data_IF_259880785269
#
_entry.id   IF_259880785269
#
_cell.length_a   1.000
_cell.length_b   1.000
_cell.length_c   1.000
_cell.angle_alpha   90.00
_cell.angle_beta   90.00
_cell.angle_gamma   90.00
#
_symmetry.space_group_name_H-M   'P 1'
#
loop_
_entity.id
_entity.type
_entity.pdbx_description
1 polymer ?
#
# COMPACT_ATOMS: atom_id res chain seq x y z
N UNK A 1 17.66 -13.71 2.13
CA UNK A 1 16.34 -13.94 1.22
C UNK A 1 15.43 -13.34 2.20
N UNK A 2 15.15 -11.41 2.26
CA UNK A 2 14.38 -11.64 3.41
C UNK A 2 12.93 -12.23 3.15
N UNK A 3 12.07 -12.57 3.89
CA UNK A 3 10.70 -13.05 4.15
C UNK A 3 10.16 -12.32 4.79
N UNK A 4 9.38 -11.48 3.71
CA UNK A 4 8.13 -10.90 4.81
C UNK A 4 6.97 -11.28 5.11
N UNK A 5 6.70 -11.53 5.83
CA UNK A 5 5.56 -11.75 6.77
C UNK A 5 4.24 -11.19 6.52
N UNK A 6 3.25 -11.15 5.42
CA UNK A 6 2.37 -10.45 4.84
C UNK A 6 0.70 -10.75 6.18
N UNK A 7 0.51 -10.23 7.09
CA UNK A 7 -0.64 -10.58 8.39
C UNK A 7 -1.87 -11.12 7.14
N UNK A 8 -2.02 -11.25 6.16
CA UNK A 8 -3.35 -11.39 5.90
C UNK A 8 -3.02 -12.56 4.30
N UNK A 9 -1.82 -12.85 4.05
CA UNK A 9 -1.25 -13.99 3.21
C UNK A 9 -0.07 -14.73 3.90
N UNK A 10 -0.52 -16.11 4.02
CA UNK A 10 -0.10 -17.53 4.74
C UNK A 10 1.57 -17.81 4.13
N UNK A 11 1.48 -17.41 2.68
CA UNK A 11 2.79 -18.33 2.23
C UNK A 11 4.00 -16.81 2.22
N UNK A 12 5.12 -17.50 2.53
CA UNK A 12 6.51 -16.35 2.06
C UNK A 12 6.17 -15.86 0.93
N UNK A 13 6.86 -14.64 0.69
CA UNK A 13 6.95 -13.71 -0.51
C UNK A 13 8.53 -13.55 -0.84
N UNK A 14 8.47 -13.84 -2.11
CA UNK A 14 9.86 -13.65 -2.85
C UNK A 14 9.93 -12.13 -3.87
N UNK A 15 10.99 -11.93 -3.55
CA UNK A 15 11.04 -10.73 -4.78
C UNK A 15 11.44 -10.98 -5.63
N UNK A 16 10.96 -10.67 -7.00
CA UNK A 16 11.18 -10.90 -8.08
C UNK A 16 11.98 -9.59 -8.59
N UNK A 17 12.96 -9.58 -9.34
CA UNK A 17 13.60 -8.52 -10.70
C UNK A 17 12.43 -8.59 -11.74
N UNK A 18 13.11 -7.77 -12.90
CA UNK A 18 12.68 -7.82 -13.71
C UNK A 18 12.73 -9.14 -14.65
N UNK A 19 13.93 -9.48 -15.04
CA UNK A 19 14.01 -10.80 -15.62
C UNK A 19 12.83 -12.04 -15.11
N UNK A 20 12.64 -11.95 -13.78
CA UNK A 20 12.12 -12.98 -13.31
C UNK A 20 10.40 -13.04 -13.41
N UNK A 21 10.30 -11.70 -13.47
CA UNK A 21 8.89 -11.25 -13.44
C UNK A 21 8.72 -11.37 -14.92
N UNK A 22 9.40 -11.42 -15.94
CA UNK A 22 9.32 -11.53 -17.58
C UNK A 22 9.13 -13.06 -17.85
N UNK A 23 9.70 -13.53 -16.80
CA UNK A 23 10.10 -15.26 -17.16
C UNK A 23 8.70 -16.08 -16.98
N UNK A 24 8.08 -15.44 -15.74
CA UNK A 24 7.05 -16.00 -15.66
C UNK A 24 5.28 -15.98 -16.29
N UNK A 25 5.59 -15.10 -17.36
CA UNK A 25 4.62 -14.88 -18.20
C UNK A 25 4.71 -13.47 -18.81
N UNK A 26 4.30 -13.01 -20.03
CA UNK A 26 4.22 -11.96 -20.36
C UNK A 26 2.69 -11.19 -20.28
N UNK A 27 2.30 -11.61 -18.54
CA UNK A 27 1.01 -11.39 -18.54
C UNK A 27 1.21 -9.95 -17.44
N UNK A 28 0.99 -9.01 -17.58
CA UNK A 28 0.87 -8.08 -16.65
C UNK A 28 -0.55 -7.79 -15.92
N UNK A 29 0.13 -8.58 -14.42
CA UNK A 29 0.11 -8.75 -13.37
C UNK A 29 -0.65 -7.67 -12.66
N UNK A 30 -1.59 -7.90 -11.83
CA UNK A 30 -2.06 -7.00 -10.94
C UNK A 30 -1.60 -6.78 -9.35
N UNK A 31 -1.19 -5.85 -8.48
CA UNK A 31 -0.80 -5.68 -7.25
C UNK A 31 -2.36 -5.96 -6.30
N UNK A 32 -1.97 -7.15 -5.45
CA UNK A 32 -3.39 -7.88 -4.43
C UNK A 32 -3.65 -6.75 -3.50
N UNK A 33 -2.74 -5.58 -3.01
CA UNK A 33 -3.38 -4.70 -2.84
C UNK A 33 -3.67 -3.45 -2.70
N UNK A 34 -3.21 -2.94 -4.35
CA UNK A 34 -3.94 -1.54 -4.60
C UNK A 34 -4.56 -1.91 -5.86
N UNK A 35 -4.66 -2.92 -6.88
CA UNK A 35 -4.88 -3.32 -7.81
C UNK A 35 -4.24 -2.89 -9.18
N UNK A 36 -3.14 -1.91 -8.84
CA UNK A 36 -2.68 -1.50 -10.36
C UNK A 36 -1.86 -2.74 -10.72
N UNK A 37 -1.39 -2.19 -11.83
CA UNK A 37 -0.04 -3.23 -12.59
C UNK A 37 0.88 -3.05 -11.60
N UNK A 38 1.58 -4.32 -11.60
CA UNK A 38 2.83 -4.52 -10.69
C UNK A 38 4.14 -4.17 -11.86
N UNK A 39 4.89 -3.46 -11.09
CA UNK A 39 6.62 -3.02 -12.07
C UNK A 39 7.53 -3.89 -10.86
N UNK A 40 8.83 -4.22 -11.82
CA UNK A 40 10.01 -4.96 -10.88
C UNK A 40 10.63 -3.70 -10.41
N UNK A 41 11.12 -3.38 -9.26
CA UNK A 41 11.07 -5.43 -8.21
C UNK A 41 9.85 -4.83 -7.70
N UNK A 42 9.00 -6.39 -7.33
CA UNK A 42 8.09 -6.76 -7.17
C UNK A 42 8.03 -7.63 -6.05
N UNK A 43 7.09 -8.17 -5.20
CA UNK A 43 6.77 -9.59 -4.17
C UNK A 43 6.10 -10.57 -4.57
N UNK A 44 6.49 -11.79 -5.03
CA UNK A 44 5.35 -12.93 -5.18
C UNK A 44 5.32 -13.66 -4.29
N UNK A 45 4.50 -14.44 -4.41
CA UNK A 45 3.94 -15.40 -3.49
C UNK A 45 4.93 -16.46 -4.01
N UNK A 46 5.70 -17.43 -3.73
CA UNK A 46 6.30 -18.51 -3.34
C UNK A 46 5.61 -19.92 -4.16
N UNK A 47 3.97 -20.01 -3.72
CA UNK A 47 2.77 -21.02 -4.15
C UNK A 47 2.27 -20.55 -5.01
N UNK A 48 2.89 -19.46 -5.86
CA UNK A 48 2.69 -19.13 -7.53
C UNK A 48 0.66 -18.91 -7.80
N UNK A 49 0.58 -18.99 -6.65
CA UNK A 49 -1.38 -18.64 -6.03
C UNK A 49 -1.52 -17.50 -7.07
N UNK A 50 -1.19 -16.62 -8.10
CA UNK A 50 -1.19 -15.02 -8.08
C UNK A 50 -0.84 -14.28 -7.35
N UNK A 51 -0.69 -14.07 -6.12
CA UNK A 51 -0.80 -12.59 -5.08
C UNK A 51 0.75 -12.37 -5.42
N UNK A 52 0.41 -10.85 -6.14
CA UNK A 52 1.58 -10.18 -6.16
C UNK A 52 1.53 -8.73 -5.56
N UNK A 53 2.80 -7.60 -5.11
CA UNK A 53 2.43 -6.76 -4.49
C UNK A 53 3.82 -5.79 -4.83
N UNK A 54 3.66 -4.33 -4.97
CA UNK A 54 4.62 -3.54 -5.36
C UNK A 54 5.48 -3.86 -3.66
N UNK A 55 6.74 -3.57 -3.73
CA UNK A 55 7.47 -3.17 -2.52
C UNK A 55 6.89 -2.18 -1.50
N UNK A 56 6.05 -1.16 -2.14
CA UNK A 56 5.61 -0.11 -1.54
C UNK A 56 4.42 -0.80 -0.60
N UNK A 57 3.36 -1.50 -1.39
CA UNK A 57 2.47 -2.07 -0.84
C UNK A 57 2.75 -3.46 -0.02
N UNK A 58 3.66 -4.24 -0.14
CA UNK A 58 4.12 -4.78 0.83
C UNK A 58 4.95 -4.40 2.50
N UNK A 59 5.63 -2.99 2.25
CA UNK A 59 5.94 -2.92 3.49
C UNK A 59 5.33 -1.55 3.60
N UNK A 60 3.63 -1.34 3.21
CA UNK A 60 2.50 -0.54 4.12
C UNK A 60 2.24 -0.67 5.23
N UNK A 61 2.85 0.29 6.56
CA UNK A 61 2.67 -0.53 7.74
C UNK A 61 0.66 -0.59 8.09
N UNK A 62 0.62 -1.41 9.15
CA UNK A 62 -0.86 -1.97 9.43
C UNK A 62 -1.69 -0.11 9.94
N UNK A 63 -0.35 0.33 10.59
CA UNK A 63 -0.69 1.91 11.20
C UNK A 63 0.16 2.54 10.83
N UNK A 64 -0.28 4.07 10.05
CA UNK A 64 0.10 5.03 9.62
C UNK A 64 -0.50 6.27 10.49
N UNK A 65 0.34 6.68 11.90
CA UNK A 65 0.65 8.11 11.92
C UNK A 65 1.03 9.16 11.44
N UNK A 66 0.40 9.87 10.86
CA UNK A 66 0.25 10.72 9.90
C UNK A 66 0.95 12.27 10.43
N UNK A 67 1.74 12.72 10.02
CA UNK A 67 2.47 14.24 10.35
C UNK A 67 1.03 15.39 10.80
N UNK A 68 0.21 15.11 10.09
CA UNK A 68 -0.90 16.16 9.89
C UNK A 68 -2.04 15.44 9.97
N UNK A 69 -1.95 14.33 10.85
CA UNK A 69 -3.18 13.79 11.54
C UNK A 69 -3.02 13.50 12.80
N UNK A 70 -2.37 13.95 13.42
CA UNK A 70 -2.01 13.57 14.96
C UNK A 70 -2.33 12.19 15.82
N UNK A 71 -3.99 12.97 15.67
CA UNK A 71 -4.80 12.17 17.10
C UNK A 71 -5.50 11.02 16.32
N UNK A 72 -5.42 10.93 15.14
CA UNK A 72 -5.39 9.36 15.05
C UNK A 72 -5.07 8.98 13.82
N UNK A 73 -4.48 7.39 14.23
CA UNK A 73 -4.01 6.56 13.23
C UNK A 73 -4.80 6.55 12.01
N UNK A 74 -4.33 5.93 10.91
CA UNK A 74 -5.09 5.85 9.63
C UNK A 74 -4.55 3.90 9.94
N UNK A 75 -5.73 3.13 9.86
CA UNK A 75 -5.65 2.06 9.80
C UNK A 75 -5.84 1.41 7.99
N UNK A 76 -4.86 0.54 8.06
CA UNK A 76 -5.16 -0.07 6.81
C UNK A 76 -6.10 -1.27 6.74
N UNK A 77 -6.97 -1.19 5.92
CA UNK A 77 -8.00 -1.88 5.71
C UNK A 77 -7.89 -2.79 4.52
N UNK A 78 -8.58 -4.19 4.76
CA UNK A 78 -8.53 -5.07 3.35
C UNK A 78 -9.47 -4.55 1.91
N UNK A 79 -10.80 -3.66 2.33
CA UNK A 79 -11.51 -2.93 2.07
C UNK A 79 -12.18 -1.45 2.72
N UNK A 80 -13.15 -1.19 1.94
CA UNK A 80 -13.81 0.01 2.53
C UNK A 80 -14.48 -0.42 3.73
N UNK A 81 -14.53 0.42 4.29
CA UNK A 81 -16.00 0.53 5.18
C UNK A 81 -17.41 0.19 4.49
N UNK A 82 -17.98 -1.05 5.16
CA UNK A 82 -19.58 -1.22 4.50
C UNK A 82 -20.62 -0.82 4.39
N UNK A 83 -20.50 0.58 5.44
CA UNK A 83 -21.38 1.35 5.41
C UNK A 83 -20.85 2.32 4.36
N UNK A 84 -20.30 2.63 3.54
CA UNK A 84 -20.03 3.03 2.49
C UNK A 84 -20.40 2.95 1.10
N UNK A 85 -21.46 3.65 0.74
CA UNK A 85 -21.82 3.81 -0.80
C UNK A 85 -20.92 3.41 -2.11
N UNK A 86 -19.79 4.65 -1.52
CA UNK A 86 -18.33 4.76 -2.24
C UNK A 86 -17.38 5.18 -1.24
N UNK A 87 -16.10 4.88 -1.51
CA UNK A 87 -15.20 4.89 -1.20
C UNK A 87 -13.93 5.94 -2.04
N UNK A 88 -13.74 7.09 -1.56
CA UNK A 88 -13.07 8.34 -2.25
C UNK A 88 -11.63 8.94 -1.58
N UNK A 89 -10.91 8.68 -2.22
CA UNK A 89 -9.18 9.41 -1.47
C UNK A 89 -9.16 10.59 -1.37
N UNK A 90 -8.88 10.78 -0.26
CA UNK A 90 -9.09 12.57 0.09
C UNK A 90 -7.34 13.17 -0.69
N UNK A 91 -6.79 12.49 -1.26
CA UNK A 91 -5.68 13.40 -1.70
C UNK A 91 -5.87 13.30 -3.30
N UNK A 92 -6.18 12.41 -3.86
CA UNK A 92 -6.36 12.22 -5.78
C UNK A 92 -7.58 12.57 -5.95
N UNK A 93 -8.58 12.23 -5.17
CA UNK A 93 -10.01 12.37 -5.83
C UNK A 93 -10.93 10.93 -6.45
N UNK A 94 -9.60 10.27 -6.38
CA UNK A 94 -10.29 8.72 -7.20
C UNK A 94 -10.75 7.98 -6.31
N UNK A 95 -11.49 6.31 -6.21
CA UNK A 95 -11.95 5.95 -5.70
C UNK A 95 -11.01 4.81 -5.53
N UNK A 96 -12.01 4.04 -3.90
CA UNK A 96 -10.82 3.82 -3.28
C UNK A 96 -11.41 2.08 -3.56
N UNK A 97 -11.28 0.96 -4.13
CA UNK A 97 -12.01 0.10 -3.88
C UNK A 97 -10.69 -1.56 -3.77
N UNK A 98 -9.85 -1.53 -3.15
CA UNK A 98 -9.04 -2.53 -2.56
C UNK A 98 -8.90 -1.63 -1.29
N UNK A 99 -7.65 -1.99 -0.69
CA UNK A 99 -6.58 -2.07 0.55
C UNK A 99 -6.63 -0.19 0.24
N UNK A 100 -7.01 0.07 1.57
CA UNK A 100 -7.22 1.57 2.34
C UNK A 100 -6.75 1.79 3.20
N UNK A 101 -5.91 3.17 3.76
CA UNK A 101 -5.97 3.71 4.90
C UNK A 101 -6.95 4.32 5.41
N UNK A 102 -7.62 4.33 6.55
CA UNK A 102 -9.00 4.67 6.49
C UNK A 102 -9.05 4.77 8.32
N UNK A 103 -9.07 6.38 8.99
CA UNK A 103 -9.37 6.62 10.03
C UNK A 103 -10.87 6.88 10.60
N UNK A 104 -10.81 6.69 11.25
CA UNK A 104 -12.50 6.79 12.09
C UNK A 104 -12.91 8.29 12.17
N UNK A 105 -12.19 9.14 11.87
CA UNK A 105 -12.56 10.77 10.86
C UNK A 105 -13.19 10.55 9.92
N UNK A 106 -13.29 9.77 9.17
CA UNK A 106 -13.54 9.55 7.07
C UNK A 106 -12.10 9.91 7.03
N UNK A 107 -10.81 9.69 7.47
CA UNK A 107 -10.13 10.44 5.88
C UNK A 107 -9.94 8.90 5.58
N UNK A 108 -10.03 8.81 4.30
CA UNK A 108 -9.27 7.74 3.14
C UNK A 108 -8.62 7.97 2.21
N UNK A 109 -7.63 7.00 1.86
CA UNK A 109 -6.36 6.94 1.46
C UNK A 109 -6.23 5.89 0.33
N UNK A 110 -5.80 6.04 -0.69
CA UNK A 110 -4.59 4.68 -1.35
C UNK A 110 -3.74 4.41 -0.46
N UNK A 111 -3.44 3.33 -0.57
CA UNK A 111 -1.69 2.92 0.27
C UNK A 111 -1.08 4.27 -0.46
N UNK A 112 -0.93 4.38 -1.91
CA UNK A 112 0.18 5.52 -2.17
C UNK A 112 -0.08 6.47 -2.22
N UNK A 113 -1.11 7.23 -1.98
CA UNK A 113 -1.46 8.82 -1.78
C UNK A 113 -0.95 8.95 -0.14
N UNK A 114 -1.59 7.83 0.85
CA UNK A 114 -1.13 7.95 2.13
C UNK A 114 0.51 8.00 2.42
N UNK A 115 0.93 7.25 1.78
CA UNK A 115 2.73 7.12 2.39
C UNK A 115 3.41 8.18 1.47
N UNK A 116 2.82 8.89 -0.37
CA UNK A 116 3.39 9.83 -0.38
C UNK A 116 3.18 11.38 0.49
N UNK A 117 1.77 11.23 1.06
CA UNK A 117 1.28 12.83 1.44
C UNK A 117 2.20 12.46 3.11
N UNK A 118 2.51 11.36 3.77
CA UNK A 118 3.67 10.92 4.80
C UNK A 118 4.86 11.48 4.53
N UNK A 119 5.37 11.17 3.62
CA UNK A 119 6.57 11.12 3.19
C UNK A 119 7.09 13.05 3.22
N UNK A 120 5.87 13.45 1.98
CA UNK A 120 5.95 15.23 2.42
C UNK A 120 6.01 15.95 3.79
N UNK A 121 5.04 15.49 4.65
CA UNK A 121 4.85 15.86 5.87
C UNK A 121 5.92 15.79 6.60
N UNK A 122 6.59 14.72 6.66
CA UNK A 122 7.74 14.06 7.35
C UNK A 122 9.08 15.51 7.04
N UNK A 123 9.34 15.30 5.22
CA UNK A 123 10.49 16.52 5.41
C UNK A 123 10.21 18.17 5.49
N UNK A 124 8.71 17.90 5.40
CA UNK A 124 8.61 19.40 5.65
C UNK A 124 8.77 19.87 6.98
N UNK A 125 8.38 18.92 8.35
CA UNK A 125 8.61 19.24 9.66
C UNK A 125 10.26 19.14 10.05
N UNK A 126 10.70 18.24 9.23
CA UNK A 126 12.32 18.24 9.29
C UNK A 126 13.20 19.73 9.24
N UNK A 127 12.68 20.42 7.68
CA UNK A 127 12.82 21.76 7.71
C UNK A 127 12.67 22.63 8.73
N UNK A 128 11.27 22.75 9.30
CA UNK A 128 10.81 23.71 10.29
C UNK A 128 11.67 23.23 11.84
N UNK A 129 12.40 22.24 11.82
CA UNK A 129 13.25 22.04 13.13
C UNK A 129 14.67 22.27 13.08
N UNK A 130 15.02 23.00 11.97
CA UNK A 130 16.70 23.78 11.23
C UNK A 130 16.26 25.37 11.12
N UNK A 131 14.83 25.80 11.39
CA UNK A 131 14.77 26.90 11.90
C UNK A 131 14.96 27.71 13.32
#
# INVERSE_FOLDING_TARGET
MEELKNYEHQHPLLMLNEEQLLGNGNGVVDCSRCGEKVSAPCFSCVECCGFYLHKTCAQAPLELNHPFHRHHPLLLLQNPPSSYTRCVCDFCDETCEKFIYHCSCGLDFHIKCALFTFNIAERNLKELEHV
#
